data_IF_270197814712
#
_entry.id   IF_270197814712
#
_cell.length_a   1.000
_cell.length_b   1.000
_cell.length_c   1.000
_cell.angle_alpha   90.00
_cell.angle_beta   90.00
_cell.angle_gamma   90.00
#
_symmetry.space_group_name_H-M   'P 1'
#
loop_
_entity.id
_entity.type
_entity.pdbx_description
1 polymer ?
#
# COMPACT_ATOMS: atom_id res chain seq x y z
N UNK A 1 -13.10 17.72 12.01
CA UNK A 1 -11.87 18.24 11.64
C UNK A 1 -10.80 17.69 12.63
N UNK A 2 -11.40 18.76 13.80
CA UNK A 2 -10.63 18.83 14.94
C UNK A 2 -10.12 17.26 15.89
N UNK A 3 -11.25 16.30 15.69
CA UNK A 3 -11.02 14.99 16.34
C UNK A 3 -10.25 14.48 15.58
N UNK A 4 -9.86 14.51 14.00
CA UNK A 4 -9.27 13.73 13.20
C UNK A 4 -7.68 14.61 13.20
N UNK A 5 -7.24 15.83 13.50
CA UNK A 5 -6.31 15.99 13.77
C UNK A 5 -5.68 15.73 14.57
N UNK A 6 -6.72 15.93 16.29
CA UNK A 6 -5.75 15.37 17.54
C UNK A 6 -5.59 14.15 17.37
N UNK A 7 -5.81 12.94 16.64
CA UNK A 7 -5.49 11.69 16.25
C UNK A 7 -4.76 11.71 15.38
N UNK A 8 -4.65 12.39 14.36
CA UNK A 8 -4.06 12.34 13.57
C UNK A 8 -2.10 12.92 14.12
N UNK A 9 -2.36 14.23 15.08
CA UNK A 9 -1.35 15.04 15.57
C UNK A 9 -0.60 14.71 17.08
N UNK A 10 -1.88 13.55 17.31
CA UNK A 10 -0.86 13.27 18.86
C UNK A 10 -1.07 11.94 18.81
N UNK A 11 -1.98 10.65 17.95
CA UNK A 11 -1.93 9.22 18.69
C UNK A 11 -1.40 8.64 17.23
N UNK A 12 -0.83 9.42 16.24
CA UNK A 12 0.16 8.92 15.35
C UNK A 12 1.21 9.74 15.03
N UNK A 13 1.43 10.29 15.93
CA UNK A 13 2.58 11.16 15.72
C UNK A 13 4.08 10.20 15.88
N UNK A 14 5.02 10.44 14.72
CA UNK A 14 5.98 9.22 15.14
C UNK A 14 5.81 7.97 14.55
N UNK A 15 4.45 7.67 13.86
CA UNK A 15 3.86 6.20 13.72
C UNK A 15 4.48 5.82 11.80
N UNK A 16 4.90 5.38 11.51
CA UNK A 16 4.91 4.97 10.22
C UNK A 16 3.44 4.65 9.61
N UNK A 17 3.10 5.38 8.26
CA UNK A 17 1.95 5.49 7.29
C UNK A 17 1.59 4.03 6.91
N UNK A 18 2.66 3.70 6.84
CA UNK A 18 2.08 1.34 6.52
C UNK A 18 1.77 1.04 7.72
N UNK A 19 2.42 1.86 8.96
CA UNK A 19 1.73 0.59 10.61
C UNK A 19 0.27 1.03 10.59
N UNK A 20 -0.22 2.53 10.58
CA UNK A 20 -1.43 3.03 10.63
C UNK A 20 -2.59 2.40 9.62
N UNK A 21 -2.25 2.77 8.32
CA UNK A 21 -3.00 1.76 7.28
C UNK A 21 -3.29 0.17 7.92
N UNK A 22 -2.32 -0.63 8.16
CA UNK A 22 -2.21 -1.93 8.39
C UNK A 22 -3.16 -2.40 9.88
N UNK A 23 -2.67 -1.66 11.09
CA UNK A 23 -3.84 -1.71 11.83
C UNK A 23 -4.96 -1.60 11.73
N UNK A 24 -5.08 0.12 11.04
CA UNK A 24 -6.60 0.15 10.50
C UNK A 24 -7.32 -0.67 9.94
N UNK A 25 -6.58 -1.21 8.84
CA UNK A 25 -7.37 -2.43 7.77
C UNK A 25 -7.30 -4.01 8.39
N UNK A 26 -6.44 -4.26 9.39
CA UNK A 26 -6.84 -5.17 10.13
C UNK A 26 -8.21 -5.46 11.10
N UNK A 27 -8.11 -3.75 11.70
CA UNK A 27 -9.53 -3.85 12.81
C UNK A 27 -10.89 -3.80 11.53
N UNK A 28 -10.59 -3.12 10.63
CA UNK A 28 -11.69 -3.34 9.81
C UNK A 28 -12.01 -4.79 9.30
N UNK A 29 -11.26 -5.18 9.05
CA UNK A 29 -11.41 -6.82 8.07
C UNK A 29 -11.75 -7.60 9.60
N UNK A 30 -11.54 -7.30 10.88
CA UNK A 30 -11.75 -8.12 12.27
C UNK A 30 -13.56 -7.87 12.03
N UNK A 31 -13.77 -7.00 12.09
CA UNK A 31 -15.27 -6.37 12.64
C UNK A 31 -16.13 -6.88 11.31
N UNK A 32 -15.75 -6.60 9.81
CA UNK A 32 -16.93 -6.34 8.75
C UNK A 32 -16.73 -7.87 8.06
N UNK A 33 -15.79 -8.32 7.97
CA UNK A 33 -15.43 -9.86 7.33
C UNK A 33 -16.78 -10.07 7.25
N UNK A 34 -17.33 -10.53 7.91
CA UNK A 34 -18.60 -11.55 7.46
C UNK A 34 -19.94 -10.84 6.92
N UNK A 35 -20.26 -9.35 6.80
CA UNK A 35 -20.66 -8.16 5.89
C UNK A 35 -19.66 -7.89 5.06
N UNK A 36 -19.10 -7.94 4.56
CA UNK A 36 -18.39 -7.87 3.15
C UNK A 36 -18.11 -9.23 2.51
N UNK A 37 -18.38 -10.45 3.11
CA UNK A 37 -18.72 -11.58 2.05
C UNK A 37 -20.39 -11.64 2.16
N UNK A 38 -21.25 -11.23 2.54
CA UNK A 38 -22.64 -11.13 2.51
C UNK A 38 -23.21 -10.05 1.78
N UNK A 39 -23.01 -9.27 1.55
CA UNK A 39 -22.84 -7.38 1.14
C UNK A 39 -21.82 -7.05 0.24
N UNK A 40 -20.73 -8.15 -0.28
CA UNK A 40 -19.46 -6.57 -0.95
C UNK A 40 -20.04 -5.84 -1.88
N UNK A 41 -20.75 -5.73 -2.62
CA UNK A 41 -21.01 -4.40 -3.14
C UNK A 41 -21.54 -2.85 -2.54
N UNK A 42 -22.03 -3.21 -1.05
CA UNK A 42 -21.82 -2.01 -0.38
C UNK A 42 -20.67 -1.43 -0.13
N UNK A 43 -19.19 -2.23 0.52
CA UNK A 43 -18.00 -1.84 0.68
C UNK A 43 -17.10 -1.49 -0.96
N UNK A 44 -18.26 -1.40 -1.83
CA UNK A 44 -17.37 -1.01 -3.27
C UNK A 44 -17.68 0.16 -3.31
N UNK A 45 -18.84 0.57 -3.18
CA UNK A 45 -19.85 2.17 -3.15
C UNK A 45 -18.55 3.45 -3.23
N UNK A 46 -17.96 3.37 -1.84
CA UNK A 46 -17.28 4.33 -0.99
C UNK A 46 -15.58 4.16 -2.05
N UNK A 47 -15.01 3.29 -2.07
CA UNK A 47 -13.50 3.26 -3.10
C UNK A 47 -13.62 3.41 -4.12
N UNK A 48 -15.41 3.10 -4.59
CA UNK A 48 -15.96 3.25 -6.46
C UNK A 48 -15.96 4.75 -6.99
N UNK A 49 -16.16 5.58 -5.65
CA UNK A 49 -16.61 7.18 -5.94
C UNK A 49 -15.22 7.67 -5.42
N UNK A 50 -14.47 7.22 -4.46
CA UNK A 50 -12.91 7.53 -4.79
C UNK A 50 -12.32 7.39 -5.69
N UNK A 51 -12.04 6.06 -5.99
CA UNK A 51 -11.60 5.72 -7.36
C UNK A 51 -11.66 6.52 -8.57
N UNK A 52 -13.12 6.68 -8.83
CA UNK A 52 -13.82 8.18 -10.18
C UNK A 52 -13.41 9.43 -9.88
N UNK A 53 -12.96 9.76 -8.28
CA UNK A 53 -12.39 11.38 -8.36
C UNK A 53 -11.20 11.32 -8.35
N UNK A 54 -10.46 10.34 -7.89
CA UNK A 54 -9.01 10.48 -8.14
C UNK A 54 -9.24 10.47 -9.58
N UNK A 55 -9.54 9.73 -10.48
CA UNK A 55 -9.05 9.75 -11.84
C UNK A 55 -9.39 11.04 -12.56
N UNK A 56 -10.81 11.08 -12.50
CA UNK A 56 -11.33 12.67 -12.50
C UNK A 56 -10.00 13.85 -12.46
N UNK A 57 -9.78 13.89 -10.91
CA UNK A 57 -8.98 14.86 -10.84
C UNK A 57 -7.36 14.46 -11.42
N UNK A 58 -6.95 13.37 -11.12
CA UNK A 58 -5.43 12.66 -12.40
C UNK A 58 -5.35 13.54 -13.43
N UNK A 59 -6.61 13.14 -13.98
CA UNK A 59 -6.66 13.66 -15.89
C UNK A 59 -6.89 14.66 -16.16
N UNK A 60 -7.94 15.63 -15.69
CA UNK A 60 -7.61 17.14 -15.50
C UNK A 60 -6.53 17.68 -15.37
N UNK A 61 -5.91 17.21 -14.02
CA UNK A 61 -4.69 18.23 -13.95
C UNK A 61 -3.48 17.65 -14.49
N UNK A 62 -3.66 17.03 -15.56
CA UNK A 62 -2.73 16.15 -16.19
C UNK A 62 -2.68 17.07 -18.30
N UNK A 63 -4.25 17.91 -18.73
CA UNK A 63 -4.40 18.72 -18.91
C UNK A 63 -4.41 20.17 -18.20
N UNK A 64 -3.54 20.65 -17.31
CA UNK A 64 -3.39 21.63 -16.39
C UNK A 64 -4.64 22.38 -15.89
N UNK A 65 -6.02 21.25 -16.15
CA UNK A 65 -7.20 21.79 -15.53
C UNK A 65 -7.40 21.59 -14.28
N UNK A 66 -7.29 22.89 -13.33
CA UNK A 66 -7.55 22.38 -12.04
C UNK A 66 -9.22 22.13 -11.25
N UNK A 67 -8.99 21.05 -10.78
CA UNK A 67 -10.61 20.72 -10.54
C UNK A 67 -11.12 21.53 -9.24
N UNK A 68 -10.27 21.86 -8.42
CA UNK A 68 -10.85 22.59 -7.07
C UNK A 68 -10.69 23.99 -7.34
N UNK A 69 -10.40 24.53 -8.16
CA UNK A 69 -10.69 26.04 -9.13
C UNK A 69 -12.35 25.93 -9.52
N UNK A 70 -12.22 25.04 -10.28
CA UNK A 70 -13.61 24.78 -10.93
C UNK A 70 -14.96 24.65 -10.20
N UNK A 71 -15.01 24.16 -9.32
CA UNK A 71 -15.58 23.69 -8.01
C UNK A 71 -15.70 24.06 -6.88
N UNK A 72 -15.04 24.54 -6.41
CA UNK A 72 -14.33 25.09 -5.15
C UNK A 72 -14.68 24.10 -3.91
N UNK A 73 -14.39 24.64 -2.76
CA UNK A 73 -14.86 23.92 -1.55
C UNK A 73 -16.49 23.61 -1.34
N UNK A 74 -16.45 22.69 -2.16
CA UNK A 74 -18.12 21.64 -1.68
C UNK A 74 -17.97 20.67 -0.42
N UNK A 75 -18.62 20.20 -0.26
CA UNK A 75 -19.30 19.23 0.48
C UNK A 75 -18.93 18.01 0.25
N UNK A 76 -18.91 17.99 -1.12
CA UNK A 76 -18.37 16.67 -1.79
C UNK A 76 -16.76 16.38 -1.88
N UNK A 77 -15.91 17.76 -2.14
CA UNK A 77 -14.78 17.54 -1.75
C UNK A 77 -14.27 17.46 -0.70
N UNK A 78 -14.87 18.10 0.21
CA UNK A 78 -14.43 17.61 1.34
C UNK A 78 -14.77 16.12 2.29
N UNK A 79 -15.59 15.40 1.63
CA UNK A 79 -16.00 14.17 1.53
C UNK A 79 -14.93 13.03 0.67
N UNK A 80 -14.74 13.10 0.15
CA UNK A 80 -14.29 12.76 -1.60
C UNK A 80 -12.30 13.17 -0.96
N UNK A 81 -11.85 14.12 -1.01
CA UNK A 81 -10.33 14.74 -0.34
C UNK A 81 -9.91 14.55 0.53
N UNK A 82 -11.37 14.00 2.18
CA UNK A 82 -10.49 13.56 3.23
C UNK A 82 -9.77 12.74 3.50
N UNK A 83 -10.09 11.67 2.64
CA UNK A 83 -9.00 10.12 2.89
C UNK A 83 -7.17 10.60 2.52
N UNK A 84 -7.30 11.49 1.55
CA UNK A 84 -6.19 11.60 1.13
C UNK A 84 -5.62 13.42 2.09
N UNK A 85 -6.31 13.95 2.45
CA UNK A 85 -5.92 14.65 3.65
C UNK A 85 -5.09 14.19 4.74
N UNK A 86 -5.66 13.12 5.13
CA UNK A 86 -4.58 12.79 6.43
C UNK A 86 -4.04 11.63 5.98
N UNK A 87 -3.65 11.46 4.16
CA UNK A 87 -2.87 9.93 3.88
C UNK A 87 -3.68 9.03 3.96
N UNK A 88 -4.65 8.90 3.96
CA UNK A 88 -5.28 7.70 5.16
C UNK A 88 -5.96 6.84 4.11
N UNK A 89 -5.86 7.32 2.28
CA UNK A 89 -6.66 6.75 1.23
C UNK A 89 -5.32 5.32 0.86
N UNK A 90 -4.25 6.11 0.34
CA UNK A 90 -2.98 5.12 -0.19
C UNK A 90 -2.80 3.84 1.09
N UNK A 91 -2.52 4.42 2.24
CA UNK A 91 -1.79 3.40 3.08
C UNK A 91 -2.82 2.23 3.51
N UNK A 92 -4.49 2.75 3.64
CA UNK A 92 -5.32 1.57 3.77
C UNK A 92 -5.37 1.07 1.83
N UNK A 93 -5.17 1.40 1.10
CA UNK A 93 -5.19 0.88 -0.20
C UNK A 93 -4.00 -0.19 -0.29
N UNK A 94 -2.74 0.00 0.27
CA UNK A 94 -1.48 -0.47 0.33
C UNK A 94 -1.79 -1.59 1.52
N UNK A 95 -2.17 -1.42 2.56
CA UNK A 95 -2.90 -2.63 3.91
C UNK A 95 -3.75 -3.35 2.91
N UNK A 96 -4.57 -3.81 2.66
CA UNK A 96 -5.54 -4.39 1.57
C UNK A 96 -4.52 -5.02 1.24
N UNK A 97 -3.85 -4.75 -0.23
CA UNK A 97 -3.38 -5.34 -1.24
C UNK A 97 -1.64 -6.47 -0.31
N UNK A 98 -1.50 -5.96 0.93
CA UNK A 98 -0.17 -6.16 1.55
C UNK A 98 -0.98 -7.65 2.11
N UNK A 99 -2.08 -7.61 3.15
CA UNK A 99 -3.05 -8.59 3.50
C UNK A 99 -3.27 -9.62 2.50
N UNK A 100 -3.82 -9.09 1.70
CA UNK A 100 -3.94 -10.22 0.15
C UNK A 100 -2.97 -11.05 -0.24
N UNK A 101 -2.10 -10.64 -0.12
CA UNK A 101 -0.78 -11.21 -0.48
C UNK A 101 0.36 -11.87 0.87
N UNK A 102 0.16 -11.64 1.82
CA UNK A 102 0.58 -11.98 3.10
C UNK A 102 -0.34 -13.21 3.66
N UNK A 103 -1.50 -13.48 3.55
CA UNK A 103 -2.25 -14.90 3.76
C UNK A 103 -2.34 -15.54 2.52
N UNK A 104 -1.64 -15.04 1.61
CA UNK A 104 -1.05 -15.94 0.49
C UNK A 104 0.21 -16.83 0.58
N UNK A 105 0.45 -16.26 2.16
CA UNK A 105 2.46 -17.02 2.57
C UNK A 105 2.41 -17.38 3.96
N UNK A 106 0.92 -16.78 4.79
CA UNK A 106 0.80 -17.81 6.14
C UNK A 106 0.25 -18.81 6.41
N UNK A 107 0.34 -19.54 7.16
CA UNK A 107 0.18 -20.77 7.48
C UNK A 107 -1.63 -20.57 7.77
N UNK A 108 -2.26 -21.92 7.79
CA UNK A 108 -4.14 -21.35 7.64
C UNK A 108 -4.52 -21.14 8.85
N UNK A 109 -4.17 -20.52 10.09
CA UNK A 109 -4.85 -20.38 11.15
C UNK A 109 -6.15 -20.33 10.99
N UNK A 110 -7.18 -20.04 11.68
CA UNK A 110 -8.58 -19.72 11.88
C UNK A 110 -9.04 -18.54 11.00
N UNK A 111 -8.22 -17.24 11.68
CA UNK A 111 -8.10 -15.81 10.67
C UNK A 111 -7.73 -15.78 9.67
N UNK A 112 -6.50 -16.56 9.21
CA UNK A 112 -6.21 -16.24 7.98
C UNK A 112 -7.04 -17.36 7.08
N UNK A 113 -7.58 -18.23 7.55
CA UNK A 113 -8.59 -19.00 6.92
C UNK A 113 -9.70 -18.22 6.77
N UNK A 114 -10.62 -17.42 7.35
CA UNK A 114 -11.75 -16.41 6.97
C UNK A 114 -11.19 -15.40 6.10
N UNK A 115 -10.42 -14.64 6.27
CA UNK A 115 -9.58 -13.68 5.34
C UNK A 115 -9.84 -13.95 3.85
N UNK A 116 -9.13 -15.60 3.81
CA UNK A 116 -9.23 -15.85 2.58
C UNK A 116 -10.54 -15.95 1.47
N UNK A 117 -11.76 -16.48 2.02
CA UNK A 117 -13.10 -16.10 2.08
C UNK A 117 -13.36 -14.75 1.17
N UNK A 118 -13.02 -13.93 1.19
CA UNK A 118 -13.07 -12.48 1.46
C UNK A 118 -11.71 -11.91 0.28
N UNK A 119 -11.08 -12.99 0.42
CA UNK A 119 -9.60 -12.55 -0.81
C UNK A 119 -9.71 -11.32 -1.63
N UNK A 120 -11.35 -11.49 -2.52
CA UNK A 120 -11.49 -11.14 -3.82
C UNK A 120 -11.53 -9.95 -3.64
N UNK A 121 -12.01 -9.42 -2.77
CA UNK A 121 -12.87 -7.96 -1.92
C UNK A 121 -12.69 -7.40 -1.86
N UNK A 122 -11.36 -7.63 -0.42
CA UNK A 122 -9.40 -7.16 -0.39
C UNK A 122 -9.24 -6.48 -1.38
N UNK A 123 -8.97 -7.39 -2.52
CA UNK A 123 -8.22 -6.93 -3.74
C UNK A 123 -8.97 -5.90 -4.66
N UNK A 124 -10.34 -6.37 -4.95
CA UNK A 124 -11.00 -4.93 -5.49
C UNK A 124 -11.08 -3.53 -4.58
N UNK A 125 -11.17 -4.28 -3.39
CA UNK A 125 -11.39 -2.77 -2.42
C UNK A 125 -10.00 -1.71 -2.37
N UNK A 126 -8.79 -2.49 -1.99
CA UNK A 126 -7.45 -2.05 -2.15
C UNK A 126 -7.25 -1.56 -3.45
N UNK A 127 -7.24 -2.23 -4.36
CA UNK A 127 -7.52 -1.76 -5.92
C UNK A 127 -7.89 -0.66 -6.88
N UNK A 128 -9.21 -0.74 -6.10
CA UNK A 128 -10.12 0.76 -6.63
C UNK A 128 -9.19 1.85 -5.71
N UNK A 129 -8.93 2.30 -4.59
CA UNK A 129 -8.56 2.95 -3.75
C UNK A 129 -6.60 3.02 -4.63
N UNK A 130 -5.72 2.24 -4.59
CA UNK A 130 -4.75 2.23 -5.51
C UNK A 130 -4.57 2.89 -6.72
N UNK A 131 -5.25 2.24 -7.58
CA UNK A 131 -5.46 2.15 -9.04
C UNK A 131 -5.77 4.03 -9.26
N UNK A 132 -6.99 4.14 -8.75
CA UNK A 132 -7.33 5.59 -8.47
C UNK A 132 -6.41 6.63 -7.83
N UNK A 133 -5.57 6.36 -7.24
CA UNK A 133 -4.19 7.09 -6.35
C UNK A 133 -3.21 7.45 -7.48
N UNK A 134 -2.77 6.26 -8.11
CA UNK A 134 -1.77 6.04 -8.70
C UNK A 134 -2.48 6.60 -10.14
N UNK A 135 -3.59 7.05 -10.74
CA UNK A 135 -3.90 8.38 -11.79
C UNK A 135 -4.11 9.18 -11.28
N UNK A 136 -4.33 9.66 -9.99
CA UNK A 136 -4.14 11.16 -9.24
C UNK A 136 -2.69 11.07 -9.80
N UNK A 137 -1.93 10.46 -9.10
CA UNK A 137 -0.18 10.56 -9.49
C UNK A 137 0.10 10.61 -10.60
N UNK A 138 -0.11 10.55 -11.50
CA UNK A 138 0.43 10.67 -13.07
C UNK A 138 0.98 12.00 -13.64
N UNK A 139 0.51 13.22 -12.76
CA UNK A 139 0.76 14.24 -12.83
C UNK A 139 2.37 14.78 -12.02
N UNK A 140 2.37 14.00 -10.80
CA UNK A 140 3.76 13.75 -10.01
C UNK A 140 4.73 12.94 -10.50
N UNK A 141 4.63 11.97 -11.18
CA UNK A 141 5.45 11.08 -12.08
C UNK A 141 5.92 11.99 -13.52
N UNK A 142 4.90 12.85 -13.81
CA UNK A 142 5.67 13.51 -15.74
C UNK A 142 6.69 14.39 -14.55
N UNK A 143 5.85 15.78 -13.51
CA UNK A 143 6.50 16.32 -12.95
C UNK A 143 8.13 15.90 -12.58
N UNK A 144 8.51 14.58 -11.35
CA UNK A 144 9.50 14.15 -11.27
C UNK A 144 10.52 13.38 -12.42
N UNK A 145 9.73 13.54 -13.56
CA UNK A 145 10.50 12.84 -14.94
C UNK A 145 11.40 14.36 -15.49
N UNK A 146 10.52 15.45 -15.69
CA UNK A 146 10.65 16.94 -16.29
C UNK A 146 11.81 17.19 -15.50
N UNK A 147 11.66 17.33 -13.95
CA UNK A 147 12.59 17.65 -12.92
C UNK A 147 14.02 16.84 -12.39
N UNK A 148 14.55 15.89 -13.26
CA UNK A 148 14.82 14.55 -12.70
C UNK A 148 16.58 15.31 -12.69
N UNK A 149 16.72 16.37 -12.96
CA UNK A 149 18.56 17.23 -12.69
C UNK A 149 18.04 17.74 -11.14
N UNK A 150 16.82 18.09 -10.94
CA UNK A 150 17.15 19.23 -9.62
C UNK A 150 16.38 18.36 -8.46
N UNK A 151 15.84 17.12 -8.53
CA UNK A 151 15.01 16.20 -7.57
C UNK A 151 16.26 15.14 -6.89
N UNK A 152 16.47 14.62 -5.65
CA UNK A 152 17.31 13.60 -5.25
C UNK A 152 17.39 12.43 -6.03
N UNK A 153 17.82 11.28 -6.53
CA UNK A 153 17.86 10.09 -7.31
C UNK A 153 16.87 8.94 -6.73
N UNK A 154 16.83 9.08 -5.49
CA UNK A 154 15.57 7.91 -4.81
C UNK A 154 14.46 8.80 -5.30
N UNK A 155 13.82 9.96 -5.05
CA UNK A 155 12.39 10.35 -5.48
C UNK A 155 11.89 10.15 -7.06
N UNK A 156 12.93 10.72 -7.65
CA UNK A 156 12.84 10.04 -9.03
C UNK A 156 12.82 8.97 -9.47
N UNK A 157 13.59 7.83 -9.15
CA UNK A 157 13.26 6.74 -9.01
C UNK A 157 12.16 5.72 -8.81
N UNK A 158 11.44 6.71 -7.79
CA UNK A 158 10.57 6.47 -7.25
C UNK A 158 9.32 6.48 -7.79
N UNK A 159 8.92 8.10 -8.12
CA UNK A 159 7.97 8.50 -9.09
C UNK A 159 8.28 8.29 -10.33
N UNK A 160 9.40 8.36 -11.13
CA UNK A 160 9.19 8.07 -12.62
C UNK A 160 9.22 7.09 -12.89
N UNK A 161 10.03 6.03 -12.44
CA UNK A 161 10.27 4.68 -12.83
C UNK A 161 9.41 3.70 -12.22
N UNK A 162 9.74 3.71 -10.85
CA UNK A 162 8.94 2.56 -10.04
C UNK A 162 7.35 2.73 -9.91
N UNK A 163 6.53 3.90 -9.65
CA UNK A 163 4.96 4.33 -9.66
C UNK A 163 4.58 3.90 -10.97
N UNK A 164 5.54 4.14 -12.09
CA UNK A 164 4.92 3.83 -13.50
C UNK A 164 4.55 1.87 -13.64
N UNK A 165 5.75 1.84 -13.25
CA UNK A 165 5.69 -0.03 -13.33
C UNK A 165 4.73 -0.22 -12.16
N UNK A 166 4.05 -0.16 -11.26
CA UNK A 166 4.04 -0.23 -9.90
C UNK A 166 2.57 -0.28 -10.21
N UNK A 167 1.89 0.97 -11.18
CA UNK A 167 0.40 1.17 -11.62
C UNK A 167 0.25 0.06 -12.62
N UNK A 168 0.56 -0.21 -13.79
CA UNK A 168 0.64 -1.22 -14.47
C UNK A 168 0.42 -2.84 -14.11
N UNK A 169 1.30 -2.75 -13.22
CA UNK A 169 1.47 -3.85 -12.35
C UNK A 169 0.40 -4.56 -11.03
N UNK A 170 -0.34 -3.65 -10.64
CA UNK A 170 -1.01 -3.71 -10.00
C UNK A 170 -2.65 -3.90 -10.41
N UNK A 171 -2.92 -3.25 -11.92
CA UNK A 171 -4.12 -3.37 -12.72
C UNK A 171 -4.30 -4.89 -12.98
N UNK A 172 -3.34 -5.26 -13.77
CA UNK A 172 -3.40 -7.00 -13.94
C UNK A 172 -4.13 -7.91 -12.81
N UNK A 173 -3.53 -8.22 -11.40
CA UNK A 173 -4.43 -8.87 -10.27
C UNK A 173 -5.54 -8.25 -10.09
N UNK A 174 -6.15 -6.76 -9.94
CA UNK A 174 -7.01 -6.02 -9.85
C UNK A 174 -7.86 -6.67 -10.56
N UNK A 175 -7.96 -6.54 -11.96
CA UNK A 175 -8.60 -6.83 -12.97
C UNK A 175 -9.24 -8.20 -13.41
N UNK A 176 -8.19 -9.14 -12.72
CA UNK A 176 -8.52 -10.58 -12.79
C UNK A 176 -9.40 -10.72 -11.36
N UNK A 177 -9.53 -9.55 -10.56
CA UNK A 177 -10.48 -9.98 -9.03
C UNK A 177 -11.37 -10.00 -10.08
N UNK A 178 -12.40 -9.26 -10.68
CA UNK A 178 -13.66 -9.11 -11.29
C UNK A 178 -13.87 -10.61 -12.15
N UNK A 179 -15.43 -10.76 -11.68
CA UNK A 179 -15.94 -11.51 -12.21
C UNK A 179 -16.38 -12.20 -13.57
N UNK A 180 -15.95 -10.86 -14.11
CA UNK A 180 -16.25 -10.67 -15.73
C UNK A 180 -14.89 -11.15 -16.32
N UNK A 181 -13.61 -10.75 -15.87
CA UNK A 181 -12.67 -11.25 -16.45
C UNK A 181 -12.11 -12.65 -15.81
N UNK A 182 -12.48 -13.00 -14.39
CA UNK A 182 -12.04 -14.07 -13.96
C UNK A 182 -12.69 -15.10 -14.40
N UNK A 183 -13.46 -15.30 -15.06
CA UNK A 183 -14.11 -16.15 -16.22
C UNK A 183 -13.81 -16.87 -16.55
N UNK A 184 -12.88 -15.76 -17.46
CA UNK A 184 -12.36 -15.95 -18.96
C UNK A 184 -10.93 -16.73 -18.84
N UNK A 185 -10.82 -17.13 -17.62
CA UNK A 185 -9.25 -17.55 -17.26
C UNK A 185 -9.53 -19.06 -16.67
N UNK A 186 -8.75 -19.97 -17.36
CA UNK A 186 -9.02 -21.88 -16.70
C UNK A 186 -8.45 -21.30 -15.27
N UNK A 187 -8.36 -22.36 -14.23
CA UNK A 187 -7.89 -22.33 -12.81
C UNK A 187 -6.51 -22.39 -12.81
N UNK A 188 -6.06 -23.14 -13.79
CA UNK A 188 -4.77 -23.14 -14.20
C UNK A 188 -3.78 -21.52 -14.60
N UNK A 189 -4.21 -21.31 -15.32
CA UNK A 189 -4.33 -20.43 -16.47
C UNK A 189 -4.27 -19.01 -14.99
N UNK A 190 -5.14 -18.75 -14.36
CA UNK A 190 -5.16 -17.82 -13.22
C UNK A 190 -4.34 -17.56 -12.13
N UNK A 191 -4.32 -18.61 -11.76
CA UNK A 191 -2.72 -19.19 -10.88
C UNK A 191 -1.50 -19.26 -11.26
N UNK A 192 -1.38 -19.22 -12.60
CA UNK A 192 0.15 -19.08 -13.06
C UNK A 192 -0.21 -17.74 -13.32
N UNK A 193 -0.86 -16.85 -14.03
CA UNK A 193 -0.68 -15.35 -13.69
C UNK A 193 -0.82 -14.71 -12.78
N UNK A 194 -1.68 -15.15 -11.27
CA UNK A 194 -1.55 -14.60 -10.43
C UNK A 194 -0.05 -14.59 -9.55
N UNK A 195 0.56 -15.99 -9.58
CA UNK A 195 2.19 -16.41 -9.39
C UNK A 195 3.11 -14.76 -10.16
N UNK A 196 2.90 -15.28 -11.21
CA UNK A 196 3.89 -14.27 -11.89
C UNK A 196 3.76 -12.49 -11.75
N UNK A 197 2.29 -12.21 -11.12
CA UNK A 197 1.89 -11.06 -11.26
C UNK A 197 2.04 -10.41 -9.73
N UNK A 198 1.90 -11.31 -8.84
CA UNK A 198 1.62 -10.73 -7.22
C UNK A 198 3.00 -10.62 -6.46
N UNK A 199 3.74 -11.60 -7.06
CA UNK A 199 5.11 -11.82 -6.27
C UNK A 199 6.09 -10.38 -6.98
N UNK A 200 6.40 -9.83 -8.24
CA UNK A 200 6.65 -9.00 -8.74
C UNK A 200 6.31 -8.06 -7.64
N UNK A 201 4.85 -7.65 -7.66
CA UNK A 201 4.00 -6.87 -7.41
C UNK A 201 4.39 -6.85 -6.14
N UNK A 202 4.83 -7.52 -5.02
CA UNK A 202 4.81 -7.87 -3.15
C UNK A 202 6.23 -7.10 -3.28
N UNK A 203 7.36 -7.08 -4.02
CA UNK A 203 8.57 -6.47 -4.32
C UNK A 203 8.33 -5.56 -4.32
N UNK A 204 7.84 -5.08 -5.76
CA UNK A 204 8.31 -3.66 -6.30
C UNK A 204 6.94 -2.77 -4.65
N UNK A 205 6.28 -3.46 -4.44
CA UNK A 205 5.29 -2.48 -3.17
C UNK A 205 6.49 -2.13 -2.21
N UNK A 206 6.95 -3.46 -1.65
CA UNK A 206 8.41 -3.19 -0.60
C UNK A 206 9.42 -1.91 -1.55
N UNK A 207 10.09 -2.07 -2.45
CA UNK A 207 10.98 -1.35 -3.30
C UNK A 207 10.28 0.28 -3.29
N UNK A 208 9.47 0.05 -4.24
CA UNK A 208 8.66 1.30 -3.80
C UNK A 208 8.60 2.43 -2.36
N UNK A 209 8.33 1.64 -1.24
CA UNK A 209 7.95 1.96 -0.06
C UNK A 209 9.08 2.04 0.39
N UNK A 210 10.47 1.62 -0.02
CA UNK A 210 11.89 1.77 0.64
C UNK A 210 12.11 3.32 -0.24
N UNK A 211 12.27 3.13 -1.36
CA UNK A 211 12.72 4.14 -2.18
C UNK A 211 11.93 5.39 -1.73
N UNK A 212 11.29 5.48 -2.00
CA UNK A 212 10.22 7.24 -1.62
C UNK A 212 9.98 7.33 -0.49
N UNK A 213 10.21 6.48 0.93
CA UNK A 213 11.00 7.03 1.90
C UNK A 213 11.79 7.46 2.32
N UNK A 214 13.35 6.67 1.73
CA UNK A 214 14.87 7.23 1.93
C UNK A 214 14.74 8.79 0.68
N UNK A 215 13.78 8.17 -0.19
CA UNK A 215 13.82 9.80 -0.96
C UNK A 215 13.45 11.74 -0.54
N UNK A 216 12.09 11.15 0.41
CA UNK A 216 11.53 12.29 1.29
C UNK A 216 12.92 12.17 2.92
N UNK A 217 13.17 11.47 3.08
CA UNK A 217 14.34 11.48 4.09
C UNK A 217 15.75 11.82 4.46
N UNK A 218 15.96 12.01 3.12
CA UNK A 218 17.27 12.84 2.54
C UNK A 218 16.65 13.93 1.60
N UNK A 219 15.47 14.31 1.47
CA UNK A 219 15.61 15.78 1.20
C UNK A 219 15.12 16.42 2.60
N UNK A 220 14.62 16.05 3.69
CA UNK A 220 14.13 16.38 4.93
C UNK A 220 15.54 16.69 5.73
N UNK A 221 16.83 15.93 5.15
CA UNK A 221 17.28 15.93 5.87
C UNK A 221 18.17 17.33 6.42
N UNK A 222 17.53 17.70 8.32
CA UNK A 222 18.26 19.10 8.28
C UNK A 222 19.81 18.67 7.82
N UNK A 223 20.59 20.33 7.62
CA UNK A 223 22.10 20.12 7.74
C UNK A 223 22.86 19.82 9.26
N UNK A 224 23.65 18.71 8.70
CA UNK A 224 24.67 18.62 9.93
C UNK A 224 25.05 19.63 10.81
N UNK A 225 24.58 19.73 11.63
CA UNK A 225 25.16 20.97 13.16
C UNK A 225 24.10 21.81 13.08
N UNK A 226 22.57 21.80 12.80
CA UNK A 226 21.26 22.26 12.92
C UNK A 226 20.97 22.08 14.65
N UNK A 227 20.39 22.56 15.13
CA UNK A 227 20.13 22.49 16.19
C UNK A 227 18.73 21.94 16.15
N UNK A 228 17.77 21.19 16.88
CA UNK A 228 16.42 20.85 16.78
C UNK A 228 15.44 21.85 17.33
N UNK A 229 15.92 22.32 18.31
CA UNK A 229 15.21 24.25 18.46
C UNK A 229 14.94 24.93 17.37
N UNK A 230 15.98 25.11 16.03
CA UNK A 230 15.67 25.92 15.65
C UNK A 230 14.70 25.62 14.51
N UNK A 231 13.77 27.13 14.26
CA UNK A 231 12.71 26.74 13.29
C UNK A 231 13.28 27.58 11.86
N UNK A 232 12.79 27.12 10.74
CA UNK A 232 13.02 27.40 9.24
C UNK A 232 11.92 28.12 8.91
N UNK A 233 12.23 28.78 7.84
CA UNK A 233 10.86 29.35 6.98
C UNK A 233 10.91 28.70 5.99
N UNK A 234 9.21 28.00 6.09
CA UNK A 234 9.30 27.45 4.43
C UNK A 234 8.54 28.41 3.41
N UNK A 235 8.42 28.01 2.51
CA UNK A 235 8.62 29.11 1.09
C UNK A 235 7.24 29.40 1.34
N UNK A 236 6.28 28.95 1.93
CA UNK A 236 4.83 29.79 1.97
C UNK A 236 5.05 31.13 3.35
N UNK A 237 6.11 31.18 3.59
CA UNK A 237 6.34 31.72 4.95
C UNK A 237 5.86 31.26 6.70
N UNK A 238 5.39 30.05 6.72
CA UNK A 238 5.18 29.21 7.90
C UNK A 238 6.67 29.41 8.58
N UNK A 239 6.46 29.35 9.97
CA UNK A 239 7.58 28.54 10.79
C UNK A 239 7.78 26.93 11.00
N UNK A 240 8.76 26.56 10.43
CA UNK A 240 8.79 25.04 10.77
C UNK A 240 9.71 25.10 11.86
N UNK A 241 9.65 24.17 12.56
CA UNK A 241 11.07 23.88 13.73
C UNK A 241 11.68 22.27 13.10
N UNK A 242 12.80 22.48 13.49
CA UNK A 242 14.00 21.60 13.08
C UNK A 242 13.72 20.12 13.62
N UNK A 243 13.25 20.35 14.80
CA UNK A 243 12.17 19.42 16.18
C UNK A 243 11.16 18.58 14.41
N UNK A 244 10.22 18.97 14.02
CA UNK A 244 9.40 18.66 12.99
C UNK A 244 9.74 18.31 11.84
N UNK A 245 10.55 18.58 11.44
CA UNK A 245 11.49 17.66 10.44
C UNK A 245 12.38 16.66 10.88
N UNK A 246 12.90 16.60 11.78
CA UNK A 246 13.75 15.43 12.43
C UNK A 246 12.72 14.27 13.09
N UNK A 247 11.37 14.50 13.25
CA UNK A 247 10.26 13.55 13.41
C UNK A 247 10.19 12.97 12.30
N UNK A 248 9.42 13.82 11.41
CA UNK A 248 9.56 13.10 9.80
C UNK A 248 10.70 12.56 9.05
N UNK A 249 11.83 12.83 9.09
CA UNK A 249 12.79 12.35 8.90
C UNK A 249 13.28 10.62 9.63
N UNK A 250 13.30 10.66 11.19
CA UNK A 250 13.33 9.44 11.55
C UNK A 250 11.80 8.74 11.24
N UNK A 251 10.75 9.11 10.84
CA UNK A 251 9.79 8.21 10.56
C UNK A 251 9.82 7.91 9.25
N UNK A 252 10.81 8.63 8.74
CA UNK A 252 10.99 8.08 6.58
C UNK A 252 11.86 7.01 6.50
N UNK A 253 12.98 7.06 7.75
CA UNK A 253 13.83 5.87 7.76
C UNK A 253 13.21 4.94 8.28
N UNK A 254 12.37 4.90 9.56
CA UNK A 254 11.52 3.82 10.12
C UNK A 254 10.55 3.19 9.35
N UNK A 255 9.89 3.98 7.80
CA UNK A 255 9.00 3.19 7.49
C UNK A 255 10.11 2.47 6.30
N UNK A 256 11.41 3.06 5.82
CA UNK A 256 11.96 1.88 4.63
C UNK A 256 12.57 0.97 5.44
N UNK A 257 12.80 0.84 6.48
CA UNK A 257 13.58 -0.45 7.40
C UNK A 257 12.04 -0.89 7.31
N UNK A 258 10.94 -1.15 7.66
CA UNK A 258 9.50 -1.48 7.69
C UNK A 258 9.50 -2.01 6.43
N UNK A 259 9.21 -2.14 5.33
CA UNK A 259 9.54 -1.82 3.99
C UNK A 259 10.07 -2.90 3.92
N UNK A 260 11.53 -2.87 4.16
CA UNK A 260 12.60 -3.67 4.09
C UNK A 260 11.90 -5.29 4.82
N UNK A 261 11.79 -4.95 6.06
CA UNK A 261 11.64 -6.08 6.87
C UNK A 261 10.11 -7.10 6.19
N UNK A 262 9.40 -6.30 5.57
CA UNK A 262 7.97 -6.72 5.39
C UNK A 262 8.44 -7.09 4.18
N UNK A 263 9.83 -7.44 3.47
CA UNK A 263 9.88 -7.70 1.92
C UNK A 263 10.75 -9.11 2.23
N UNK A 264 11.59 -9.36 3.42
CA UNK A 264 12.38 -10.13 3.58
C UNK A 264 11.55 -11.07 4.36
N UNK A 265 10.62 -10.86 5.13
CA UNK A 265 9.77 -11.57 6.19
C UNK A 265 8.76 -12.61 4.59
N UNK A 266 8.30 -11.75 3.85
CA UNK A 266 7.50 -12.17 2.81
C UNK A 266 8.19 -12.92 2.11
N UNK A 267 9.39 -12.98 1.43
CA UNK A 267 10.54 -13.90 0.93
C UNK A 267 11.14 -15.11 1.54
N UNK A 268 11.55 -14.87 2.71
CA UNK A 268 11.74 -16.02 4.00
C UNK A 268 10.28 -16.83 4.01
N UNK A 269 8.86 -16.71 3.94
CA UNK A 269 7.89 -17.43 4.27
C UNK A 269 7.57 -18.04 2.60
N UNK A 270 7.74 -17.38 1.53
CA UNK A 270 7.34 -17.93 0.55
C UNK A 270 8.44 -18.83 -0.06
N UNK A 271 9.49 -18.89 0.03
CA UNK A 271 10.67 -19.89 0.38
C UNK A 271 10.19 -21.49 1.33
N UNK A 272 9.47 -20.80 2.44
CA UNK A 272 9.79 -21.84 3.00
C UNK A 272 8.51 -23.03 2.58
N UNK A 273 7.01 -22.03 2.44
CA UNK A 273 6.10 -22.83 1.44
C UNK A 273 6.28 -23.45 0.51
N UNK A 274 7.21 -22.64 -0.26
CA UNK A 274 7.39 -24.02 -1.88
C UNK A 274 8.16 -25.02 -1.50
N UNK A 275 9.65 -24.83 -0.85
CA UNK A 275 10.13 -26.09 0.26
C UNK A 275 9.25 -27.25 0.51
N UNK A 276 8.06 -26.73 1.49
CA UNK A 276 7.02 -27.89 2.12
C UNK A 276 5.90 -28.20 1.06
N UNK A 277 5.75 -27.36 -0.46
CA UNK A 277 5.17 -28.49 -1.60
C UNK A 277 5.77 -28.85 -2.53
N UNK A 278 7.46 -29.06 -2.01
CA UNK A 278 8.31 -29.51 -3.24
C UNK A 278 8.74 -30.43 -2.32
N UNK A 279 8.32 -31.46 -1.01
CA UNK A 279 8.52 -32.50 -0.48
C UNK A 279 7.72 -33.47 -1.24
N UNK A 280 8.15 -34.66 -1.29
CA UNK A 280 7.54 -35.69 -1.65
C UNK A 280 6.31 -36.23 -0.93
N UNK A 281 4.99 -36.73 -0.91
CA UNK A 281 4.21 -37.21 0.38
C UNK A 281 5.08 -38.25 0.73
N UNK A 282 5.52 -39.05 -0.15
CA UNK A 282 6.03 -40.29 0.62
C UNK A 282 6.87 -40.20 1.41
N UNK A 283 8.03 -39.49 1.93
CA UNK A 283 8.99 -38.85 2.57
C UNK A 283 8.35 -38.40 3.85
N UNK A 284 7.21 -37.51 4.22
CA UNK A 284 6.23 -37.22 5.39
C UNK A 284 5.51 -38.68 6.16
N UNK A 285 5.28 -39.38 5.43
CA UNK A 285 4.46 -40.59 5.65
C UNK A 285 5.78 -41.31 6.30
N UNK A 286 6.60 -41.65 5.73
CA UNK A 286 7.60 -42.63 6.20
C UNK A 286 8.16 -42.09 7.38
N UNK A 287 8.55 -41.02 7.71
CA UNK A 287 9.57 -39.90 8.68
C UNK A 287 8.47 -40.16 9.98
N UNK A 288 7.22 -39.86 9.73
CA UNK A 288 6.37 -40.01 10.81
C UNK A 288 6.09 -41.60 11.67
N UNK A 289 6.15 -42.48 10.06
CA UNK A 289 5.87 -43.98 10.58
C UNK A 289 7.47 -44.33 11.18
N UNK A 290 9.10 -44.14 11.36
CA UNK A 290 10.03 -44.22 11.72
C UNK A 290 9.86 -43.38 13.19
N UNK A 291 9.53 -42.16 13.45
CA UNK A 291 9.42 -41.66 14.69
C UNK A 291 8.56 -42.45 15.81
N UNK A 292 7.37 -43.23 15.02
CA UNK A 292 6.30 -44.05 15.98
C UNK A 292 7.03 -45.56 16.31
N UNK A 293 7.74 -45.81 15.38
CA UNK A 293 8.12 -46.97 15.84
C UNK A 293 9.71 -47.20 16.49
N UNK A 294 10.67 -45.84 17.06
CA UNK A 294 11.88 -45.83 18.02
C UNK A 294 10.75 -44.82 19.23
N UNK A 295 9.79 -44.91 19.47
CA UNK A 295 9.23 -44.65 20.55
C UNK A 295 8.61 -45.54 20.94
N UNK A 296 8.58 -47.21 21.05
CA UNK A 296 8.21 -47.90 21.65
C UNK A 296 9.62 -48.99 21.68
#
# INVERSE_FOLDING_TARGET
>A
MYVLDYVNNVLWLGVPDLIKGLVLSIVFLFIFKNAIRKHSLIFYIYPGLLFLWYCTYGILNLFNVNLYEMIGETVWWTILWLPHSYALDTVIGIAFILIVMFIGVLPKWEFVRQLYTIRKEMSIIGGLILIGHGVMRLPTMKWAWENMKEMNGFLVFSYAILGVVLLVLIFIPWITSFHFARKRLTPKGWKKLQTYTSVPLMILICVFGIAINLGWGFAILPGFGSSLWDTQTAADGTAVSNLSQGYQVATAFLSAKLYLALMVVYIWLRRKKIKKQSQPVKQVKIQEKTDLVNVN
#
